data_IF_661196179713
#
_entry.id   IF_661196179713
#
_cell.length_a   1.000
_cell.length_b   1.000
_cell.length_c   1.000
_cell.angle_alpha   90.00
_cell.angle_beta   90.00
_cell.angle_gamma   90.00
#
_symmetry.space_group_name_H-M   'P 1'
#
loop_
_entity.id
_entity.type
_entity.pdbx_description
1 polymer ?
#
# COMPACT_ATOMS: atom_id res chain seq x y z
N UNK A 1 18.42 16.43 -0.46
CA UNK A 1 19.13 14.97 -0.84
C UNK A 1 17.60 14.53 -0.74
N UNK A 2 16.28 14.46 -0.97
CA UNK A 2 15.25 13.53 -0.38
C UNK A 2 14.09 13.06 -1.22
N UNK A 3 14.98 12.98 -3.10
CA UNK A 3 14.48 12.46 -4.40
C UNK A 3 14.39 10.88 -4.04
N UNK A 4 15.46 10.66 -3.76
CA UNK A 4 16.05 8.82 -4.47
C UNK A 4 15.46 8.33 -3.50
N UNK A 5 14.56 8.24 -2.40
CA UNK A 5 13.99 7.01 -1.80
C UNK A 5 12.67 6.78 -2.44
N UNK A 6 11.92 7.77 -2.85
CA UNK A 6 10.49 8.02 -3.36
C UNK A 6 10.63 6.82 -5.13
N UNK A 7 11.90 6.94 -5.64
CA UNK A 7 11.84 6.39 -7.08
C UNK A 7 12.20 4.70 -7.01
N UNK A 8 12.47 4.01 -5.59
CA UNK A 8 13.16 2.71 -5.56
C UNK A 8 11.78 2.45 -5.58
N UNK A 9 10.71 2.60 -4.81
CA UNK A 9 9.60 1.87 -4.33
C UNK A 9 8.85 1.28 -5.94
N UNK A 10 9.14 2.29 -7.00
CA UNK A 10 8.40 2.11 -7.97
C UNK A 10 9.02 1.44 -9.44
N UNK A 11 10.31 1.11 -8.81
CA UNK A 11 11.51 0.61 -9.93
C UNK A 11 11.59 -1.16 -9.76
N UNK A 12 11.40 -1.61 -8.27
CA UNK A 12 11.11 -3.11 -7.97
C UNK A 12 10.70 -3.73 -8.92
N UNK A 13 9.33 -3.58 -9.54
CA UNK A 13 8.51 -4.40 -10.14
C UNK A 13 8.89 -4.19 -11.42
N UNK A 14 9.89 -3.92 -12.24
CA UNK A 14 9.93 -3.99 -13.11
C UNK A 14 10.90 -4.55 -13.66
N UNK A 15 12.05 -5.16 -12.30
CA UNK A 15 13.18 -5.58 -12.53
C UNK A 15 12.88 -7.31 -12.93
N UNK A 16 11.58 -7.99 -12.85
CA UNK A 16 11.48 -9.54 -12.70
C UNK A 16 10.68 -9.92 -13.87
N UNK A 17 10.43 -8.68 -15.04
CA UNK A 17 9.65 -8.73 -16.00
C UNK A 17 10.26 -9.80 -17.00
N UNK A 18 11.71 -9.81 -17.34
CA UNK A 18 12.46 -10.86 -18.32
C UNK A 18 11.77 -12.30 -17.49
N UNK A 19 11.24 -12.67 -18.40
CA UNK A 19 10.83 -14.20 -18.70
C UNK A 19 9.54 -15.12 -18.01
N UNK A 20 8.74 -15.43 -18.79
CA UNK A 20 7.66 -16.82 -19.13
C UNK A 20 6.66 -15.97 -17.73
N UNK A 21 5.54 -15.12 -17.71
CA UNK A 21 4.08 -15.42 -17.11
C UNK A 21 4.24 -14.86 -15.82
N UNK A 22 4.45 -13.43 -15.40
CA UNK A 22 4.39 -13.71 -13.98
C UNK A 22 3.17 -12.59 -13.57
N UNK A 23 2.20 -13.26 -13.10
CA UNK A 23 0.95 -12.37 -13.15
C UNK A 23 0.62 -11.38 -12.31
N UNK A 24 0.86 -10.02 -13.66
CA UNK A 24 0.89 -8.62 -12.72
C UNK A 24 -0.64 -8.52 -12.02
N UNK A 25 -0.90 -8.32 -10.90
CA UNK A 25 -2.18 -7.56 -10.66
C UNK A 25 -2.22 -6.02 -10.56
N UNK A 26 -3.11 -5.35 -10.75
CA UNK A 26 -3.44 -4.14 -10.31
C UNK A 26 -4.79 -4.09 -9.49
N UNK A 27 -4.72 -2.81 -8.80
CA UNK A 27 -5.81 -2.48 -7.93
C UNK A 27 -5.99 -1.75 -7.10
N UNK A 28 -6.55 -0.83 -7.11
CA UNK A 28 -6.87 0.56 -6.33
C UNK A 28 -8.45 0.57 -5.86
N UNK A 29 -8.10 1.63 -4.41
CA UNK A 29 -9.03 1.96 -3.16
C UNK A 29 -9.30 3.65 -3.88
N UNK A 30 -10.57 3.92 -3.66
CA UNK A 30 -10.66 5.06 -3.09
C UNK A 30 -12.18 5.32 -1.83
N UNK A 31 -11.56 6.37 -1.13
CA UNK A 31 -11.90 6.89 -0.21
C UNK A 31 -12.53 8.12 -0.17
N UNK A 32 -13.67 8.62 0.35
CA UNK A 32 -14.53 9.66 -0.38
C UNK A 32 -15.07 10.37 1.58
N UNK A 33 -14.58 11.12 2.27
CA UNK A 33 -15.01 11.00 3.70
C UNK A 33 -15.26 12.58 3.44
N UNK A 34 -16.39 13.13 3.91
CA UNK A 34 -17.63 13.90 4.41
C UNK A 34 -18.21 14.35 5.39
N UNK A 35 -17.60 15.01 6.40
CA UNK A 35 -17.65 15.25 7.82
C UNK A 35 -18.78 16.41 7.97
N UNK A 36 -19.83 16.26 8.13
CA UNK A 36 -20.40 18.10 8.58
C UNK A 36 -20.53 17.93 10.25
N UNK A 37 -19.52 18.73 10.71
CA UNK A 37 -19.43 19.43 12.41
C UNK A 37 -20.63 20.54 12.40
N UNK A 38 -21.35 20.07 13.05
CA UNK A 38 -22.56 21.22 14.12
C UNK A 38 -21.62 21.85 15.16
N UNK A 39 -20.84 22.95 14.83
CA UNK A 39 -20.80 23.94 15.90
C UNK A 39 -22.00 24.05 16.71
N UNK A 40 -22.23 24.32 17.43
CA UNK A 40 -23.57 24.46 18.37
C UNK A 40 -23.95 26.17 18.45
N UNK A 41 -23.43 26.93 17.68
CA UNK A 41 -23.70 28.12 17.86
C UNK A 41 -23.84 29.06 16.90
N UNK A 42 -23.54 28.40 15.53
CA UNK A 42 -24.83 29.11 14.31
C UNK A 42 -23.80 28.51 12.78
N UNK A 43 -23.03 27.43 12.90
CA UNK A 43 -22.14 27.12 11.34
C UNK A 43 -22.03 25.78 11.65
N UNK A 44 -22.50 24.91 10.32
CA UNK A 44 -21.73 23.84 10.25
C UNK A 44 -20.37 23.95 8.90
N UNK A 45 -19.10 23.19 9.74
CA UNK A 45 -18.45 23.61 9.12
C UNK A 45 -18.24 21.84 8.47
N UNK A 46 -17.75 21.70 7.23
CA UNK A 46 -17.69 20.82 5.83
C UNK A 46 -16.11 20.66 6.00
N UNK A 47 -15.62 18.82 6.31
CA UNK A 47 -14.30 18.85 6.66
C UNK A 47 -14.59 17.46 5.33
N UNK A 48 -13.54 17.58 4.04
CA UNK A 48 -13.41 16.91 3.23
C UNK A 48 -12.19 16.21 3.38
N UNK A 49 -11.87 14.73 3.19
CA UNK A 49 -10.45 14.20 3.27
C UNK A 49 -11.01 12.92 2.87
N UNK A 50 -10.34 11.99 2.78
CA UNK A 50 -10.08 10.95 2.13
C UNK A 50 -8.75 10.41 1.10
N UNK A 51 -9.27 9.13 0.72
CA UNK A 51 -7.60 9.11 -0.56
C UNK A 51 -8.04 8.23 -1.82
N UNK A 52 -6.95 8.37 -3.06
CA UNK A 52 -7.26 7.43 -3.68
C UNK A 52 -5.52 6.72 -3.58
N UNK A 53 -5.57 5.15 -3.94
CA UNK A 53 -4.74 4.39 -3.57
C UNK A 53 -4.23 3.21 -4.69
N UNK A 54 -3.47 3.22 -5.51
CA UNK A 54 -2.94 2.07 -6.25
C UNK A 54 -2.05 1.28 -5.95
N UNK A 55 -2.45 0.23 -6.32
CA UNK A 55 -1.62 -1.29 -6.00
C UNK A 55 -1.23 -1.98 -7.32
N UNK A 56 -0.22 -2.10 -7.15
CA UNK A 56 0.31 -3.53 -8.33
C UNK A 56 1.11 -4.49 -7.18
N UNK A 57 0.70 -5.82 -7.61
CA UNK A 57 1.38 -7.38 -7.05
C UNK A 57 1.90 -7.59 -8.20
N UNK A 58 3.19 -8.62 -8.02
CA UNK A 58 3.56 -9.92 -8.86
C UNK A 58 3.89 -11.26 -8.42
N UNK A 59 3.49 -12.25 -8.51
CA UNK A 59 3.55 -13.65 -7.76
C UNK A 59 4.39 -14.50 -9.22
N UNK A 60 5.66 -15.31 -9.08
CA UNK A 60 6.15 -16.23 -9.86
C UNK A 60 6.09 -17.27 -9.00
N UNK A 61 6.18 -18.56 -9.53
CA UNK A 61 6.24 -19.65 -8.91
C UNK A 61 6.72 -20.79 -9.53
N UNK A 62 7.75 -21.85 -8.96
CA UNK A 62 8.34 -23.03 -9.35
C UNK A 62 8.66 -23.74 -8.36
N UNK A 63 7.48 -24.68 -8.88
CA UNK A 63 7.87 -25.86 -8.23
C UNK A 63 6.62 -25.43 -6.39
N UNK A 64 7.28 -26.17 -5.18
CA UNK A 64 6.92 -25.35 -4.39
C UNK A 64 7.56 -24.03 -3.68
N UNK A 65 8.20 -23.51 -4.59
CA UNK A 65 8.69 -22.14 -4.17
C UNK A 65 7.99 -21.15 -5.16
N UNK A 66 8.14 -19.95 -4.76
CA UNK A 66 8.00 -18.64 -4.64
C UNK A 66 8.32 -17.46 -4.72
N UNK A 67 8.25 -16.05 -5.58
CA UNK A 67 8.87 -14.79 -5.24
C UNK A 67 7.58 -13.97 -5.81
N UNK A 68 7.71 -13.00 -5.27
CA UNK A 68 6.61 -12.31 -4.98
C UNK A 68 7.06 -10.90 -4.41
N UNK A 69 6.25 -9.86 -5.28
CA UNK A 69 6.59 -8.70 -4.47
C UNK A 69 5.27 -7.79 -4.96
N UNK A 70 5.18 -6.65 -3.52
CA UNK A 70 3.76 -6.19 -3.60
C UNK A 70 4.43 -4.40 -3.94
N UNK A 71 3.44 -3.26 -4.28
CA UNK A 71 4.34 -1.78 -4.18
C UNK A 71 2.66 -0.89 -4.29
N UNK A 72 2.55 -0.46 -3.59
CA UNK A 72 0.87 0.46 -3.31
C UNK A 72 1.56 2.09 -2.83
N UNK A 73 1.19 3.16 -3.32
CA UNK A 73 0.46 4.58 -3.18
C UNK A 73 -0.50 4.94 -2.55
N UNK A 74 -0.35 5.72 -1.87
CA UNK A 74 -2.07 6.52 -1.44
C UNK A 74 -1.68 7.64 -1.45
N UNK A 75 -2.90 8.29 -2.57
CA UNK A 75 -3.41 9.60 -2.39
C UNK A 75 -3.55 10.62 -1.42
N UNK A 76 -3.29 11.37 -0.79
CA UNK A 76 -4.50 11.39 0.56
C UNK A 76 -5.22 13.21 -0.05
N UNK A 77 -6.04 13.38 0.35
CA UNK A 77 -6.60 14.91 -0.25
C UNK A 77 -6.38 15.90 1.21
N UNK A 78 -6.48 15.33 2.48
CA UNK A 78 -6.16 15.93 3.44
C UNK A 78 -4.35 16.25 4.07
N UNK A 79 -3.89 17.00 4.79
CA UNK A 79 -2.82 17.40 5.00
C UNK A 79 -1.42 18.34 4.56
N UNK A 80 -0.38 18.22 4.82
CA UNK A 80 1.00 18.63 4.50
C UNK A 80 1.44 17.21 3.66
N UNK A 81 1.36 16.14 3.88
CA UNK A 81 1.67 14.48 3.43
C UNK A 81 0.78 14.09 2.35
N UNK A 82 0.74 14.40 1.32
CA UNK A 82 -0.64 13.84 0.64
C UNK A 82 -0.09 13.15 -0.03
N UNK A 83 1.44 12.19 0.15
CA UNK A 83 1.53 11.05 -0.48
C UNK A 83 2.00 9.88 0.64
N UNK A 84 1.82 8.86 0.76
CA UNK A 84 1.97 7.69 1.47
C UNK A 84 2.18 6.32 0.63
N UNK A 85 3.43 6.03 0.57
CA UNK A 85 3.72 4.47 0.54
C UNK A 85 2.49 3.39 1.36
N UNK A 86 2.15 2.40 1.21
CA UNK A 86 1.49 1.68 1.64
C UNK A 86 2.35 0.33 2.12
N UNK A 87 2.19 -0.56 1.11
CA UNK A 87 3.19 -1.92 0.74
C UNK A 87 4.04 -1.78 -0.25
N UNK A 88 5.20 -2.01 0.41
CA UNK A 88 6.60 -1.88 -0.54
C UNK A 88 7.20 -3.58 -0.25
N UNK A 89 7.39 -4.28 -0.01
CA UNK A 89 7.80 -5.35 -0.21
C UNK A 89 7.81 -6.42 -1.43
N UNK A 90 9.36 -6.99 -1.15
CA UNK A 90 9.90 -8.74 -1.68
C UNK A 90 9.28 -10.00 -0.94
N UNK A 91 9.20 -10.77 -1.04
CA UNK A 91 8.75 -11.71 -0.69
C UNK A 91 9.41 -13.26 -1.26
N UNK A 92 9.85 -14.07 -0.43
CA UNK A 92 10.22 -15.34 -1.45
C UNK A 92 10.19 -16.43 -0.11
N UNK A 93 9.80 -17.49 -0.50
CA UNK A 93 9.69 -18.80 0.23
C UNK A 93 9.04 -20.17 -0.34
N UNK A 94 8.48 -20.65 0.15
CA UNK A 94 7.43 -22.24 -0.37
C UNK A 94 6.34 -22.49 1.13
N UNK A 95 5.79 -23.71 0.25
CA UNK A 95 4.68 -24.10 1.19
C UNK A 95 4.95 -24.33 2.39
N UNK A 96 6.13 -24.28 3.25
CA UNK A 96 6.61 -24.48 5.01
C UNK A 96 7.17 -23.03 5.09
N UNK A 97 7.55 -22.23 4.76
CA UNK A 97 8.05 -20.76 5.22
C UNK A 97 8.01 -20.01 4.37
N UNK A 98 7.98 -18.54 4.75
CA UNK A 98 8.08 -17.51 3.84
C UNK A 98 9.04 -16.86 4.56
N UNK A 99 9.88 -15.46 3.72
CA UNK A 99 10.23 -14.66 4.05
C UNK A 99 9.64 -13.22 4.06
N UNK A 100 9.64 -12.30 4.44
CA UNK A 100 9.35 -10.64 3.30
C UNK A 100 10.21 -9.77 4.19
N UNK A 101 10.35 -8.69 2.96
CA UNK A 101 11.20 -7.43 2.71
C UNK A 101 11.17 -6.18 2.55
N UNK A 102 11.39 -5.54 3.37
CA UNK A 102 10.40 -3.95 2.86
C UNK A 102 9.71 -3.21 3.84
N UNK A 103 8.53 -2.78 3.58
CA UNK A 103 7.61 -1.71 4.00
C UNK A 103 6.37 -2.83 3.97
N UNK A 104 6.03 -3.03 5.28
CA UNK A 104 4.95 -4.35 4.76
C UNK A 104 3.46 -3.69 6.40
N UNK A 105 2.27 -3.41 6.40
CA UNK A 105 1.90 -3.21 7.15
C UNK A 105 1.42 -4.42 7.91
N UNK A 106 2.39 -5.09 9.03
CA UNK A 106 3.00 -6.00 10.27
C UNK A 106 1.05 -6.01 10.85
N UNK A 107 1.08 -7.31 11.27
CA UNK A 107 0.25 -8.08 12.26
C UNK A 107 -0.30 -6.70 13.37
N UNK A 108 -1.63 -6.25 13.04
CA UNK A 108 -2.03 -5.58 14.03
C UNK A 108 -2.05 -5.75 15.73
N UNK A 109 -1.37 -5.64 16.46
CA UNK A 109 -0.90 -6.46 17.97
C UNK A 109 -1.85 -5.71 18.77
N UNK A 110 -2.43 -4.74 18.44
CA UNK A 110 -3.29 -4.01 19.61
C UNK A 110 -4.77 -3.77 18.55
N UNK A 111 -5.24 -4.84 18.41
CA UNK A 111 -7.30 -4.56 17.59
C UNK A 111 -7.72 -3.48 18.90
N UNK A 112 -8.22 -2.45 18.46
CA UNK A 112 -9.06 -2.10 19.06
C UNK A 112 -10.44 -2.30 19.52
N UNK A 113 -10.44 -1.96 21.02
CA UNK A 113 -11.81 -2.47 21.91
C UNK A 113 -11.03 -3.84 22.48
N UNK A 114 -9.99 -4.45 22.83
CA UNK A 114 -10.04 -5.56 23.56
C UNK A 114 -8.98 -4.59 24.86
N UNK A 115 -9.30 -3.98 25.25
CA UNK A 115 -8.49 -3.53 26.49
C UNK A 115 -10.37 -3.83 27.72
#
# INVERSE_FOLDING_TARGET
MKTSILLTSAAIGCLLAGTAQAQLAFDANLELDTDAVDTATSSTTYDQNGFVELNVASKRENGEYFVAAKGGVRLTTDGDKNVAVRDAYIQLGNNSWDAQIGRFEAINLFPLGKD
#
